data_IF_292709371585
#
_entry.id   IF_292709371585
#
_cell.length_a   1.000
_cell.length_b   1.000
_cell.length_c   1.000
_cell.angle_alpha   90.00
_cell.angle_beta   90.00
_cell.angle_gamma   90.00
#
_symmetry.space_group_name_H-M   'P 1'
#
loop_
_entity.id
_entity.type
_entity.pdbx_description
1 polymer ?
#
# COMPACT_ATOMS: atom_id res chain seq x y z
N UNK A 1 -7.94 11.05 1.34
CA UNK A 1 -6.96 12.29 1.79
C UNK A 1 -5.51 11.57 1.33
N UNK A 2 -5.26 11.89 0.04
CA UNK A 2 -3.94 11.24 -0.47
C UNK A 2 -3.04 12.61 -0.63
N UNK A 3 -1.69 12.42 0.00
CA UNK A 3 -0.68 13.55 0.84
C UNK A 3 -1.07 14.41 1.61
N UNK A 4 -1.37 14.01 2.36
CA UNK A 4 -1.95 14.58 4.15
C UNK A 4 -1.61 13.62 4.74
N UNK A 5 -0.34 14.03 5.74
CA UNK A 5 0.11 12.88 6.78
C UNK A 5 -1.28 13.23 8.21
N UNK A 6 -0.79 12.23 8.71
CA UNK A 6 -1.92 11.67 9.74
C UNK A 6 -1.25 12.96 10.75
N UNK A 7 -0.12 13.20 10.88
CA UNK A 7 1.13 13.84 11.79
C UNK A 7 0.26 15.41 11.90
N UNK A 8 -0.03 15.79 10.36
CA UNK A 8 -0.43 17.16 10.14
C UNK A 8 -2.33 17.12 10.41
N UNK A 9 -2.56 16.32 10.43
CA UNK A 9 -4.40 15.98 10.67
C UNK A 9 -4.27 16.43 12.66
N UNK A 10 -3.48 15.58 13.31
CA UNK A 10 -3.50 15.52 14.73
C UNK A 10 -2.86 16.67 14.93
N UNK A 11 -1.55 17.87 14.57
CA UNK A 11 -1.32 19.10 14.61
C UNK A 11 -2.75 19.97 14.46
N UNK A 12 -3.13 19.33 13.30
CA UNK A 12 -4.33 20.40 13.13
C UNK A 12 -5.55 20.79 14.60
N UNK A 13 -5.67 19.15 14.75
CA UNK A 13 -6.58 18.66 15.93
C UNK A 13 -6.59 19.45 17.40
N UNK A 14 -5.44 20.12 16.79
CA UNK A 14 -4.80 20.35 18.61
C UNK A 14 -5.08 22.06 18.47
N UNK A 15 -4.02 22.44 17.40
CA UNK A 15 -4.43 23.61 17.16
C UNK A 15 -5.75 24.34 17.12
N UNK A 16 -6.87 23.50 16.84
CA UNK A 16 -8.24 23.68 17.00
C UNK A 16 -9.15 23.39 18.35
N UNK A 17 -8.32 23.00 19.35
CA UNK A 17 -8.89 22.17 20.48
C UNK A 17 -9.77 21.03 20.29
N UNK A 18 -10.05 20.41 18.87
CA UNK A 18 -11.27 19.69 18.68
C UNK A 18 -10.80 17.96 19.60
N UNK A 19 -11.97 17.36 19.23
CA UNK A 19 -11.62 16.16 20.00
C UNK A 19 -12.63 15.47 19.02
N UNK A 20 -12.13 14.40 18.48
CA UNK A 20 -12.43 13.48 17.66
C UNK A 20 -13.10 12.57 18.30
N UNK A 21 -14.15 11.80 17.70
CA UNK A 21 -14.94 10.99 17.43
C UNK A 21 -13.92 9.34 17.34
N UNK A 22 -13.81 8.26 18.65
CA UNK A 22 -12.78 7.66 18.75
C UNK A 22 -13.58 6.31 17.76
N UNK A 23 -13.72 5.95 16.14
CA UNK A 23 -14.57 5.24 15.57
C UNK A 23 -15.66 5.12 16.05
N UNK A 24 -17.19 4.81 15.26
CA UNK A 24 -18.27 4.50 15.95
C UNK A 24 -18.14 3.09 15.72
N UNK A 25 -17.84 2.28 15.24
CA UNK A 25 -17.52 0.64 14.94
C UNK A 25 -17.38 0.24 16.35
N UNK A 26 -18.58 -0.51 17.00
CA UNK A 26 -18.03 -1.58 18.24
C UNK A 26 -17.08 -2.30 18.21
N UNK A 27 -16.20 -2.75 16.66
CA UNK A 27 -15.08 -3.80 16.67
C UNK A 27 -14.17 -3.18 17.41
N UNK A 28 -13.53 -1.66 17.63
CA UNK A 28 -12.59 -0.76 17.49
C UNK A 28 -12.82 -0.67 19.20
N UNK A 29 -13.61 -0.67 19.77
CA UNK A 29 -13.61 -0.79 21.49
C UNK A 29 -12.46 -1.46 22.54
N UNK A 30 -12.49 -2.23 21.76
CA UNK A 30 -10.85 -3.35 22.49
C UNK A 30 -9.95 -3.00 22.07
N UNK A 31 -9.82 -2.45 21.07
CA UNK A 31 -8.33 -1.87 20.68
C UNK A 31 -7.85 -0.65 21.20
N UNK A 32 -8.50 0.36 21.85
CA UNK A 32 -8.15 1.02 22.22
C UNK A 32 -8.20 1.03 23.88
N UNK A 33 -8.38 -0.30 24.29
CA UNK A 33 -7.85 -0.30 25.62
C UNK A 33 -6.34 -0.67 26.01
N UNK A 34 -5.54 -1.06 25.25
CA UNK A 34 -4.72 -1.26 25.31
C UNK A 34 -3.18 -0.27 24.93
N UNK A 35 -3.18 0.53 26.33
CA UNK A 35 -2.27 1.34 25.78
C UNK A 35 -0.95 0.70 26.34
N UNK A 36 -0.71 0.13 25.70
CA UNK A 36 0.69 -1.03 25.87
C UNK A 36 0.59 -2.06 25.08
N UNK A 37 0.87 -1.97 23.99
CA UNK A 37 1.13 -2.58 22.07
C UNK A 37 0.46 -3.54 22.31
N UNK A 38 -0.65 -4.24 22.99
CA UNK A 38 -1.70 -5.36 22.50
C UNK A 38 -2.61 -5.39 21.93
N UNK A 39 -3.01 -4.36 21.30
CA UNK A 39 -4.27 -4.36 20.14
C UNK A 39 -3.93 -4.35 18.82
N UNK A 40 -2.96 -5.46 18.62
CA UNK A 40 -2.49 -5.66 17.06
C UNK A 40 -2.92 -5.81 15.98
N UNK A 41 -3.78 -4.86 15.77
CA UNK A 41 -3.72 -4.96 14.37
C UNK A 41 -3.54 -4.72 13.30
N UNK A 42 -3.59 -5.34 12.09
CA UNK A 42 -2.70 -5.52 10.51
C UNK A 42 -2.24 -3.91 10.19
N UNK A 43 -3.74 -2.95 10.57
CA UNK A 43 -3.10 -1.23 9.68
C UNK A 43 -1.86 -0.88 11.19
N UNK A 44 -2.17 -1.48 12.44
CA UNK A 44 -0.96 -0.53 13.52
C UNK A 44 -0.18 -1.83 13.14
N UNK A 45 0.62 -3.07 13.08
CA UNK A 45 1.21 -3.20 12.36
C UNK A 45 2.17 -2.64 11.28
N UNK A 46 1.05 -2.15 10.06
CA UNK A 46 1.98 -1.82 8.33
C UNK A 46 2.50 -0.01 9.40
N UNK A 47 1.49 0.75 9.99
CA UNK A 47 2.17 1.74 10.50
C UNK A 47 3.03 1.99 11.19
N UNK A 48 3.62 1.02 11.93
CA UNK A 48 5.08 0.31 12.70
C UNK A 48 6.10 0.46 11.77
N UNK A 49 5.61 -0.66 10.78
CA UNK A 49 6.68 -0.90 9.58
C UNK A 49 6.89 0.26 8.64
N UNK A 50 6.29 1.12 8.14
CA UNK A 50 6.15 2.26 7.64
C UNK A 50 6.94 3.11 8.40
N UNK A 51 6.93 3.62 9.84
CA UNK A 51 7.85 4.34 10.92
C UNK A 51 8.67 4.39 10.50
N UNK A 52 9.21 2.73 10.80
CA UNK A 52 10.86 2.15 10.58
C UNK A 52 11.21 2.62 9.15
N UNK A 53 10.70 2.43 8.13
CA UNK A 53 11.81 3.02 7.23
C UNK A 53 11.66 4.11 6.79
N UNK A 54 11.20 5.25 7.57
CA UNK A 54 10.88 6.44 7.42
C UNK A 54 12.54 7.19 8.35
N UNK A 55 12.65 6.17 9.03
CA UNK A 55 13.80 6.47 9.47
C UNK A 55 15.56 6.52 8.77
N UNK A 56 15.28 5.55 7.39
CA UNK A 56 16.27 5.10 6.98
C UNK A 56 16.17 5.77 5.28
N UNK A 57 14.79 6.34 5.09
CA UNK A 57 14.54 6.49 3.72
C UNK A 57 13.23 8.18 4.05
N UNK A 58 13.64 9.50 4.18
CA UNK A 58 12.14 9.80 4.68
C UNK A 58 11.29 10.30 3.73
N UNK A 59 11.55 9.93 1.95
CA UNK A 59 10.29 9.68 0.94
C UNK A 59 9.98 8.66 0.83
N UNK A 60 9.91 7.62 2.40
CA UNK A 60 9.31 6.24 1.76
C UNK A 60 8.25 6.36 1.52
N UNK A 61 7.25 6.90 1.82
CA UNK A 61 5.65 7.03 1.40
C UNK A 61 5.47 7.69 0.10
N UNK A 62 6.38 8.38 -0.37
CA UNK A 62 5.92 8.86 -1.34
C UNK A 62 6.81 7.72 -2.76
N UNK A 63 7.48 6.98 -2.11
CA UNK A 63 8.08 5.53 -3.21
C UNK A 63 6.60 4.94 -3.02
N UNK A 64 6.45 3.90 -1.44
CA UNK A 64 5.17 3.39 -1.67
C UNK A 64 4.24 3.45 -2.35
N UNK A 65 3.69 5.49 -2.48
CA UNK A 65 2.78 5.64 -3.20
C UNK A 65 2.80 5.72 -4.43
N UNK A 66 4.04 6.09 -4.95
CA UNK A 66 4.74 5.81 -6.56
C UNK A 66 4.37 4.37 -7.20
N UNK A 67 5.39 3.53 -6.26
CA UNK A 67 5.08 1.96 -6.66
C UNK A 67 4.12 1.66 -7.18
N UNK A 68 2.73 1.94 -7.09
CA UNK A 68 1.33 1.21 -7.25
C UNK A 68 0.83 2.01 -8.68
N UNK A 69 1.42 3.26 -9.12
CA UNK A 69 0.91 4.00 -10.46
C UNK A 69 1.59 3.59 -11.59
N UNK A 70 2.70 3.00 -11.81
CA UNK A 70 3.27 2.46 -12.39
C UNK A 70 3.94 1.32 -13.05
N UNK A 71 2.99 0.29 -12.49
CA UNK A 71 3.79 -1.58 -12.89
C UNK A 71 3.89 -2.07 -13.36
N UNK A 72 4.97 -2.81 -14.11
CA UNK A 72 4.83 -3.39 -15.04
C UNK A 72 4.49 -4.80 -15.04
N UNK A 73 3.23 -4.89 -15.46
CA UNK A 73 2.74 -6.07 -15.34
C UNK A 73 3.26 -7.78 -15.94
N UNK A 74 4.50 -7.39 -16.45
CA UNK A 74 4.79 -8.74 -16.64
C UNK A 74 6.49 -9.22 -15.57
N UNK A 75 6.18 -8.25 -14.53
CA UNK A 75 6.47 -8.96 -13.44
C UNK A 75 5.82 -9.09 -12.36
N UNK A 76 4.47 -9.20 -12.47
CA UNK A 76 3.47 -9.45 -11.73
C UNK A 76 2.58 -10.91 -11.70
N UNK A 77 2.36 -11.68 -10.83
CA UNK A 77 2.48 -12.98 -11.05
C UNK A 77 0.85 -13.54 -11.63
N UNK A 78 -0.24 -12.42 -11.33
CA UNK A 78 -1.48 -12.44 -12.03
C UNK A 78 -2.11 -10.89 -11.48
N UNK A 79 -2.65 -10.10 -12.41
CA UNK A 79 -3.79 -9.43 -12.13
C UNK A 79 -5.08 -9.38 -12.74
N UNK A 80 -5.84 -8.69 -12.00
CA UNK A 80 -7.44 -8.95 -12.38
C UNK A 80 -7.40 -7.47 -13.47
N UNK A 81 -8.46 -8.06 -14.40
CA UNK A 81 -9.22 -7.38 -15.02
C UNK A 81 -10.99 -7.24 -15.30
N UNK A 82 -11.71 -6.13 -15.35
CA UNK A 82 -12.88 -6.25 -14.93
C UNK A 82 -13.91 -7.50 -15.00
N UNK A 83 -13.51 -7.99 -16.18
CA UNK A 83 -14.08 -9.57 -16.89
C UNK A 83 -13.53 -10.83 -16.88
N UNK A 84 -12.06 -10.45 -16.29
CA UNK A 84 -10.81 -11.47 -16.52
C UNK A 84 -10.02 -11.57 -15.73
N UNK A 85 -9.26 -12.80 -15.10
CA UNK A 85 -8.05 -13.08 -14.18
C UNK A 85 -6.94 -13.28 -15.20
N UNK A 86 -5.54 -12.95 -15.11
CA UNK A 86 -4.50 -12.95 -15.98
C UNK A 86 -4.09 -13.80 -14.78
N UNK A 87 -3.42 -14.74 -15.31
CA UNK A 87 -1.96 -15.25 -15.15
C UNK A 87 -0.72 -14.51 -15.68
N UNK A 88 0.67 -14.63 -15.35
CA UNK A 88 2.02 -14.70 -15.91
C UNK A 88 2.15 -16.15 -17.07
N UNK A 89 1.19 -17.11 -16.27
CA UNK A 89 1.93 -18.13 -17.05
C UNK A 89 0.48 -18.62 -17.98
N UNK A 90 -0.73 -17.67 -18.32
CA UNK A 90 -1.60 -17.60 -19.30
C UNK A 90 -0.97 -17.55 -20.72
N UNK A 91 -0.10 -16.68 -20.78
CA UNK A 91 0.43 -16.10 -22.12
C UNK A 91 1.87 -16.10 -22.09
N UNK A 92 2.53 -17.15 -21.23
CA UNK A 92 4.26 -17.34 -21.21
C UNK A 92 4.55 -18.03 -22.53
N UNK A 93 4.05 -19.20 -22.97
CA UNK A 93 4.62 -19.75 -23.86
C UNK A 93 4.10 -18.90 -25.37
N UNK A 94 3.29 -18.31 -25.42
CA UNK A 94 2.95 -16.94 -26.87
C UNK A 94 3.90 -16.03 -26.87
N UNK A 95 4.44 -15.54 -25.66
CA UNK A 95 5.36 -14.45 -25.66
C UNK A 95 6.53 -15.01 -25.97
N UNK A 96 7.26 -16.37 -25.50
CA UNK A 96 7.89 -16.49 -26.59
C UNK A 96 8.62 -16.54 -27.81
N UNK A 97 7.29 -17.25 -28.01
CA UNK A 97 7.44 -16.90 -30.05
C UNK A 97 7.95 -15.45 -30.52
N UNK A 98 6.66 -14.70 -29.68
CA UNK A 98 7.36 -12.75 -30.18
C UNK A 98 9.17 -12.69 -30.33
N UNK A 99 9.29 -13.18 -29.07
CA UNK A 99 10.93 -12.63 -28.98
C UNK A 99 11.88 -13.13 -29.68
N UNK A 100 11.64 -14.57 -30.09
CA UNK A 100 12.55 -15.59 -31.55
C UNK A 100 12.04 -14.42 -32.63
N UNK A 101 10.90 -14.21 -33.10
CA UNK A 101 10.81 -13.50 -34.37
C UNK A 101 11.54 -11.98 -34.58
N UNK A 102 11.64 -11.30 -33.49
CA UNK A 102 12.19 -9.84 -33.12
C UNK A 102 13.85 -9.69 -33.24
N UNK A 103 14.58 -11.67 -33.02
CA UNK A 103 15.90 -11.38 -33.08
C UNK A 103 16.52 -11.72 -34.61
N UNK A 104 15.59 -11.78 -35.32
CA UNK A 104 16.03 -12.58 -37.30
C UNK A 104 15.99 -11.43 -38.27
N UNK A 105 15.54 -10.14 -37.40
CA UNK A 105 16.06 -8.72 -38.58
C UNK A 105 17.25 -7.86 -37.76
N UNK A 106 18.29 -8.33 -38.04
CA UNK A 106 19.93 -7.17 -38.31
C UNK A 106 20.64 -7.86 -38.72
#
# INVERSE_FOLDING_TARGET
MYLVKEADILAWKQYNDLQFIQCACRFTENCTLCDNGGGGSKRQEMKSLVKKFRQTNPSIDMNIFRSIHDVNLNTIIGYHDKEHQYNFLDDYDSKKTFLVDTQEED
#
